data_IF_965404997833
#
_entry.id   IF_965404997833
#
_cell.length_a   1.000
_cell.length_b   1.000
_cell.length_c   1.000
_cell.angle_alpha   90.00
_cell.angle_beta   90.00
_cell.angle_gamma   90.00
#
_symmetry.space_group_name_H-M   'P 1'
#
loop_
_entity.id
_entity.type
_entity.pdbx_description
1 polymer ?
#
# COMPACT_ATOMS: atom_id res chain seq x y z
N UNK A 1 -2.40 -16.02 -75.85
CA UNK A 1 -3.23 -15.90 -74.53
C UNK A 1 -2.95 -16.95 -73.46
N UNK A 2 -1.73 -17.55 -73.56
CA UNK A 2 -2.34 -18.53 -72.40
C UNK A 2 -0.81 -18.36 -71.08
N UNK A 3 -0.13 -16.73 -71.31
CA UNK A 3 0.72 -16.66 -70.47
C UNK A 3 0.89 -16.07 -69.67
N UNK A 4 -0.03 -14.90 -69.56
CA UNK A 4 -0.46 -14.08 -68.70
C UNK A 4 -1.44 -15.01 -67.66
N UNK A 5 -1.95 -15.58 -67.56
CA UNK A 5 -2.96 -16.41 -66.73
C UNK A 5 -2.48 -17.38 -65.54
N UNK A 6 -1.07 -17.81 -66.25
CA UNK A 6 -0.23 -18.51 -65.69
C UNK A 6 0.61 -17.50 -64.58
N UNK A 7 1.18 -16.29 -64.51
CA UNK A 7 1.80 -15.20 -63.77
C UNK A 7 0.85 -14.85 -62.82
N UNK A 8 -0.85 -14.40 -63.08
CA UNK A 8 -1.73 -14.26 -62.37
C UNK A 8 -2.09 -15.19 -61.39
N UNK A 9 -1.78 -16.51 -61.63
CA UNK A 9 -2.27 -17.67 -60.78
C UNK A 9 -1.07 -17.93 -59.80
N UNK A 10 0.16 -17.79 -60.34
CA UNK A 10 1.45 -17.73 -59.40
C UNK A 10 1.02 -16.59 -58.35
N UNK A 11 1.03 -15.61 -58.63
CA UNK A 11 0.60 -14.08 -57.91
C UNK A 11 -0.21 -14.23 -57.00
N UNK A 12 -1.35 -15.14 -57.23
CA UNK A 12 -2.94 -15.35 -56.06
C UNK A 12 -2.12 -16.67 -55.43
N UNK A 13 -1.28 -17.57 -55.42
CA UNK A 13 -0.61 -18.46 -54.54
C UNK A 13 0.14 -17.94 -53.67
N UNK A 14 1.16 -16.92 -54.39
CA UNK A 14 2.37 -16.55 -53.10
C UNK A 14 1.79 -15.44 -52.61
N UNK A 15 0.42 -14.66 -53.01
CA UNK A 15 -0.22 -13.64 -51.93
C UNK A 15 -1.24 -14.51 -50.53
N UNK A 16 -1.91 -15.36 -51.15
CA UNK A 16 -2.65 -16.41 -50.11
C UNK A 16 -1.49 -17.03 -49.19
N UNK A 17 -0.22 -17.91 -49.82
CA UNK A 17 0.88 -18.34 -48.28
C UNK A 17 1.34 -16.97 -47.97
N UNK A 18 1.79 -16.25 -48.33
CA UNK A 18 2.26 -14.95 -47.61
C UNK A 18 0.94 -14.44 -46.57
N UNK A 19 -0.03 -14.25 -47.02
CA UNK A 19 -1.14 -13.68 -46.17
C UNK A 19 -1.54 -15.01 -45.17
N UNK A 20 -1.33 -16.18 -45.02
CA UNK A 20 -1.10 -17.32 -44.33
C UNK A 20 0.06 -17.17 -43.10
N UNK A 21 0.94 -16.66 -43.93
CA UNK A 21 2.46 -16.62 -42.81
C UNK A 21 1.94 -15.70 -41.98
N UNK A 22 1.89 -14.29 -42.30
CA UNK A 22 1.23 -13.44 -41.71
C UNK A 22 0.53 -13.57 -40.97
N UNK A 23 -0.82 -14.34 -40.87
CA UNK A 23 -2.07 -14.45 -39.86
C UNK A 23 -1.45 -15.51 -38.39
N UNK A 24 -0.54 -16.64 -39.11
CA UNK A 24 0.62 -17.64 -38.62
C UNK A 24 1.42 -16.62 -37.41
N UNK A 25 2.37 -16.21 -37.62
CA UNK A 25 2.78 -14.94 -36.91
C UNK A 25 2.33 -14.03 -36.60
N UNK A 26 1.26 -13.42 -37.00
CA UNK A 26 -0.20 -12.69 -35.92
C UNK A 26 -0.86 -13.42 -34.78
N UNK A 27 -0.64 -14.71 -35.19
CA UNK A 27 -1.27 -15.23 -34.04
C UNK A 27 -0.53 -15.69 -32.92
N UNK A 28 1.05 -15.57 -33.16
CA UNK A 28 2.43 -15.06 -32.59
C UNK A 28 2.12 -13.79 -32.05
N UNK A 29 1.70 -13.79 -31.02
CA UNK A 29 1.32 -12.20 -29.94
C UNK A 29 3.02 -12.11 -29.45
N UNK A 30 3.65 -11.34 -30.18
CA UNK A 30 5.01 -11.17 -29.17
C UNK A 30 4.01 -9.87 -29.11
N UNK A 31 3.29 -9.57 -28.28
CA UNK A 31 3.01 -8.88 -27.40
C UNK A 31 3.33 -8.24 -26.51
N UNK A 32 4.87 -7.17 -26.50
CA UNK A 32 5.10 -6.42 -25.65
C UNK A 32 4.01 -5.51 -25.28
N UNK A 33 3.05 -5.43 -24.94
CA UNK A 33 2.04 -4.78 -24.45
C UNK A 33 2.53 -4.53 -22.73
N UNK A 34 2.94 -3.04 -22.71
CA UNK A 34 3.56 -2.98 -21.71
C UNK A 34 2.00 -3.48 -20.96
N UNK A 35 1.94 -4.30 -19.98
CA UNK A 35 1.56 -4.92 -18.94
C UNK A 35 1.19 -3.81 -18.23
N UNK A 36 0.40 -3.08 -18.48
CA UNK A 36 -0.43 -1.93 -17.10
C UNK A 36 -1.20 -2.86 -16.58
N UNK A 37 -0.34 -3.63 -15.53
CA UNK A 37 -1.23 -4.46 -14.32
C UNK A 37 -2.62 -3.58 -14.07
N UNK A 38 -3.18 -3.75 -14.45
CA UNK A 38 -4.84 -3.55 -13.62
C UNK A 38 -4.99 -4.08 -12.64
N UNK A 39 -4.23 -3.70 -11.53
CA UNK A 39 -4.32 -3.61 -9.90
C UNK A 39 -5.42 -4.08 -10.14
N UNK A 40 -6.54 -5.22 -9.97
CA UNK A 40 -7.45 -5.74 -9.73
C UNK A 40 -7.97 -5.38 -8.12
N UNK A 41 -8.05 -4.05 -7.72
CA UNK A 41 -8.70 -3.10 -6.62
C UNK A 41 -9.47 -4.47 -5.66
N UNK A 42 -9.17 -5.88 -5.90
CA UNK A 42 -9.92 -5.83 -4.53
C UNK A 42 -10.55 -5.68 -3.39
N UNK A 43 -11.98 -5.01 -3.32
CA UNK A 43 -12.55 -4.79 -1.72
C UNK A 43 -12.00 -5.34 -0.74
N UNK A 44 -11.10 -5.22 -0.07
CA UNK A 44 -10.17 -6.51 1.29
C UNK A 44 -11.86 -5.80 2.21
N UNK A 45 -12.05 -6.82 2.14
CA UNK A 45 -13.35 -7.20 3.03
C UNK A 45 -13.05 -8.03 4.62
N UNK A 46 -13.52 -7.51 5.46
CA UNK A 46 -13.44 -7.99 6.81
C UNK A 46 -13.67 -9.53 7.21
N UNK A 47 -13.06 -10.10 7.94
CA UNK A 47 -13.73 -11.62 8.21
C UNK A 47 -15.12 -11.23 8.63
N UNK A 48 -16.13 -12.05 8.15
CA UNK A 48 -17.05 -12.25 8.78
C UNK A 48 -17.28 -12.65 10.01
N UNK A 49 -18.72 -12.10 10.54
CA UNK A 49 -18.57 -12.37 12.28
C UNK A 49 -18.65 -13.71 12.53
N UNK A 50 -19.90 -14.15 12.31
CA UNK A 50 -20.05 -15.88 12.43
C UNK A 50 -19.06 -16.99 12.36
N UNK A 51 -17.74 -16.10 11.24
CA UNK A 51 -16.96 -17.22 11.01
C UNK A 51 -15.62 -17.10 11.87
N UNK A 52 -15.61 -15.46 13.05
CA UNK A 52 -14.80 -15.05 14.20
C UNK A 52 -15.64 -15.52 15.40
N UNK A 53 -16.42 -15.90 15.66
CA UNK A 53 -17.42 -16.31 16.47
C UNK A 53 -16.95 -17.66 16.39
N UNK A 54 -16.93 -18.98 15.75
CA UNK A 54 -16.80 -20.02 15.34
C UNK A 54 -15.14 -20.40 16.03
N UNK A 55 -14.62 -19.26 16.09
CA UNK A 55 -13.17 -19.85 16.78
C UNK A 55 -13.15 -19.65 18.24
N UNK A 56 -12.37 -21.14 18.85
CA UNK A 56 -12.20 -20.93 19.99
C UNK A 56 -11.38 -19.54 20.84
N UNK A 57 -11.93 -19.63 22.05
CA UNK A 57 -11.09 -18.42 22.77
C UNK A 57 -9.88 -18.61 22.64
N UNK A 58 -8.55 -19.95 22.58
CA UNK A 58 -7.28 -19.93 21.77
C UNK A 58 -7.04 -19.66 21.11
N UNK A 59 -7.83 -19.69 19.93
CA UNK A 59 -7.56 -19.30 18.48
C UNK A 59 -7.89 -17.55 18.46
N UNK A 60 -8.73 -17.12 19.04
CA UNK A 60 -9.25 -15.52 18.91
C UNK A 60 -8.20 -14.96 19.65
N UNK A 61 -7.30 -15.44 20.90
CA UNK A 61 -6.54 -14.99 21.48
C UNK A 61 -5.33 -14.54 21.15
N UNK A 62 -5.04 -16.32 20.14
CA UNK A 62 -3.55 -15.99 19.41
C UNK A 62 -3.46 -15.18 18.27
N UNK A 63 -4.69 -15.03 17.51
CA UNK A 63 -4.83 -14.28 16.19
C UNK A 63 -4.53 -12.74 16.66
N UNK A 64 -5.24 -12.48 18.09
CA UNK A 64 -5.53 -11.26 18.78
C UNK A 64 -3.89 -10.61 18.68
N UNK A 65 -3.22 -11.41 19.33
CA UNK A 65 -1.54 -11.40 19.94
C UNK A 65 -0.79 -11.24 19.01
N UNK A 66 -0.88 -11.95 17.44
CA UNK A 66 -0.11 -11.90 16.46
C UNK A 66 -0.39 -10.72 15.17
N UNK A 67 -1.46 -9.80 15.71
CA UNK A 67 -1.49 -8.44 14.86
C UNK A 67 -1.25 -7.52 16.16
N UNK A 68 0.00 -7.12 15.58
CA UNK A 68 0.68 -5.91 16.14
C UNK A 68 0.84 -4.47 15.47
N UNK A 69 -0.12 -3.77 15.93
CA UNK A 69 -0.14 -2.38 15.25
C UNK A 69 0.56 -1.24 15.89
N UNK A 70 1.63 -0.65 15.00
CA UNK A 70 1.97 0.42 14.97
C UNK A 70 1.58 1.64 14.50
N UNK A 71 1.18 2.80 14.95
CA UNK A 71 0.85 3.87 14.92
C UNK A 71 1.92 5.09 14.75
N UNK A 72 1.95 5.79 13.68
CA UNK A 72 2.87 6.48 13.23
C UNK A 72 1.95 7.63 12.79
N UNK A 73 2.16 8.62 13.95
CA UNK A 73 1.52 9.96 14.01
C UNK A 73 1.83 11.37 13.89
N UNK A 74 1.74 11.57 12.60
CA UNK A 74 2.42 13.07 12.38
C UNK A 74 1.79 14.13 12.74
N UNK A 75 2.79 14.83 13.59
CA UNK A 75 1.85 16.05 14.53
C UNK A 75 2.77 17.38 14.34
N UNK A 76 2.48 18.95 14.09
CA UNK A 76 2.88 20.22 14.05
C UNK A 76 2.30 20.53 15.39
N UNK A 77 3.50 21.28 15.78
CA UNK A 77 3.61 22.26 17.20
C UNK A 77 2.49 23.05 17.20
N UNK A 78 1.72 23.34 16.21
CA UNK A 78 0.62 23.79 16.23
C UNK A 78 -0.90 23.30 16.61
N UNK A 79 -1.03 21.96 16.62
CA UNK A 79 -2.06 21.37 16.70
C UNK A 79 -1.79 20.62 18.30
N UNK A 80 -1.16 20.85 19.33
CA UNK A 80 -1.27 20.58 20.59
C UNK A 80 -2.47 19.73 21.33
N UNK A 81 -3.60 20.72 20.86
CA UNK A 81 -4.78 20.13 21.58
C UNK A 81 -5.43 18.46 20.32
N UNK A 82 -4.95 18.28 19.69
CA UNK A 82 -5.17 17.16 18.95
C UNK A 82 -4.51 16.39 19.04
N UNK A 83 -2.84 16.82 19.33
CA UNK A 83 -2.34 15.70 19.98
C UNK A 83 -2.77 15.29 20.94
N UNK A 84 -2.89 16.01 22.00
CA UNK A 84 -3.23 15.84 23.49
C UNK A 84 -4.53 14.84 23.32
N UNK A 85 -5.35 14.87 22.65
CA UNK A 85 -6.38 14.23 22.57
C UNK A 85 -6.01 13.03 22.14
N UNK A 86 -5.40 13.05 21.23
CA UNK A 86 -5.03 11.54 20.49
C UNK A 86 -4.39 10.82 21.52
N UNK A 87 -3.24 11.01 22.00
CA UNK A 87 -2.20 10.29 22.85
C UNK A 87 -3.15 10.02 24.00
N UNK A 88 -4.23 10.45 24.50
CA UNK A 88 -4.83 10.70 26.18
C UNK A 88 -6.15 9.47 25.69
N UNK A 89 -6.77 9.13 24.09
CA UNK A 89 -7.27 8.49 24.19
C UNK A 89 -7.17 7.41 22.93
N UNK A 90 -7.38 7.13 21.97
CA UNK A 90 -7.37 5.98 20.81
C UNK A 90 -6.28 5.75 20.75
N UNK A 91 -4.98 6.60 20.63
CA UNK A 91 -3.30 5.70 20.59
C UNK A 91 -2.81 5.28 21.43
N UNK A 92 -3.63 4.89 22.71
CA UNK A 92 -3.14 3.89 23.90
C UNK A 92 -4.00 2.67 23.37
N UNK A 93 -4.91 2.42 22.45
CA UNK A 93 -5.06 0.99 21.88
C UNK A 93 -4.10 0.54 20.92
N UNK A 94 -3.07 1.36 20.56
CA UNK A 94 -2.21 0.96 19.51
C UNK A 94 -1.24 0.11 20.61
N UNK A 95 -0.75 -1.14 19.67
CA UNK A 95 0.62 -2.07 20.23
C UNK A 95 1.44 -1.55 21.07
N UNK A 96 1.89 -0.12 19.95
CA UNK A 96 2.85 0.49 20.22
C UNK A 96 2.38 2.74 19.33
N UNK A 97 2.58 3.41 19.93
CA UNK A 97 2.76 4.65 19.42
C UNK A 97 3.31 5.60 19.42
N UNK A 98 3.70 5.88 18.34
CA UNK A 98 4.84 7.29 18.17
C UNK A 98 4.36 8.43 17.45
N UNK A 99 4.84 10.19 17.91
CA UNK A 99 4.35 10.96 17.38
C UNK A 99 5.61 11.24 17.03
N UNK A 100 5.53 11.81 15.79
CA UNK A 100 6.62 12.43 15.12
C UNK A 100 6.54 13.65 14.60
N UNK A 101 6.96 14.47 14.69
CA UNK A 101 6.94 16.12 15.03
C UNK A 101 8.22 16.67 14.21
N UNK A 102 8.54 18.01 13.65
CA UNK A 102 8.98 18.52 12.67
C UNK A 102 10.77 19.04 13.89
N UNK A 103 9.81 19.02 15.45
CA UNK A 103 10.85 19.10 16.59
C UNK A 103 10.71 18.88 17.61
N UNK A 104 11.54 18.56 18.65
CA UNK A 104 11.03 17.88 19.90
C UNK A 104 10.23 18.83 20.95
N UNK A 105 9.32 17.93 21.25
CA UNK A 105 7.98 18.63 22.12
C UNK A 105 8.30 17.51 23.29
N UNK A 106 8.77 18.09 24.32
CA UNK A 106 9.49 17.44 25.48
C UNK A 106 8.11 17.10 25.89
N UNK A 107 6.86 17.49 26.15
CA UNK A 107 5.26 17.57 26.92
C UNK A 107 5.02 16.08 26.27
N UNK A 108 5.23 15.75 25.12
CA UNK A 108 4.92 14.85 24.38
C UNK A 108 5.75 13.80 23.85
N UNK A 109 6.42 13.80 24.46
CA UNK A 109 7.88 12.78 23.97
C UNK A 109 7.71 12.70 22.17
N UNK A 110 7.63 13.27 21.59
CA UNK A 110 7.88 13.65 20.10
C UNK A 110 9.20 12.96 19.78
N UNK A 111 9.24 12.15 18.15
CA UNK A 111 10.46 11.80 17.58
C UNK A 111 10.72 12.88 16.57
N UNK A 112 11.66 13.72 16.99
CA UNK A 112 11.79 14.98 15.93
C UNK A 112 12.48 14.35 14.53
N UNK A 113 11.81 15.59 13.63
CA UNK A 113 12.02 15.00 11.99
C UNK A 113 13.11 15.83 11.60
N UNK A 114 13.01 17.24 12.45
CA UNK A 114 14.20 18.35 11.49
C UNK A 114 12.98 18.72 10.30
N UNK A 115 12.20 18.99 9.91
CA UNK A 115 11.87 18.88 8.59
C UNK A 115 10.58 20.15 8.99
N UNK A 116 9.97 20.72 8.38
CA UNK A 116 8.24 21.23 8.23
C UNK A 116 7.39 20.65 7.38
N UNK A 117 8.17 19.67 6.46
CA UNK A 117 7.39 19.15 5.02
C UNK A 117 7.00 17.94 5.15
N UNK A 118 5.84 18.12 4.94
CA UNK A 118 4.86 16.81 5.35
C UNK A 118 5.07 15.39 4.97
N UNK A 119 5.52 15.87 3.57
CA UNK A 119 6.13 14.67 2.85
C UNK A 119 7.29 13.56 2.90
N UNK A 120 8.18 15.19 3.64
CA UNK A 120 9.71 14.75 4.41
C UNK A 120 10.21 13.93 5.09
N UNK A 121 8.64 14.52 6.78
CA UNK A 121 8.05 14.33 7.31
C UNK A 121 7.80 12.68 7.67
N UNK A 122 6.72 12.63 6.56
CA UNK A 122 6.26 10.96 6.57
C UNK A 122 7.44 9.84 5.60
N UNK A 123 7.88 10.43 4.89
CA UNK A 123 8.97 9.46 4.64
C UNK A 123 10.32 8.93 5.75
N UNK A 124 10.70 10.29 6.35
CA UNK A 124 11.56 9.88 7.55
C UNK A 124 10.97 8.72 8.64
N UNK A 125 9.53 9.15 8.44
CA UNK A 125 8.95 8.84 9.58
C UNK A 125 8.71 7.22 9.06
N UNK A 126 8.54 6.62 7.82
CA UNK A 126 8.03 5.48 7.67
C UNK A 126 9.72 4.61 7.64
N UNK A 127 10.92 5.28 7.37
CA UNK A 127 12.21 4.97 7.23
C UNK A 127 12.24 4.63 8.74
N UNK A 128 12.42 5.20 10.05
CA UNK A 128 12.72 4.27 11.27
C UNK A 128 11.90 3.83 12.14
N UNK A 129 10.73 4.02 11.73
CA UNK A 129 9.20 2.81 11.62
C UNK A 129 10.31 1.84 11.20
N UNK A 130 10.61 1.33 10.31
CA UNK A 130 10.56 0.21 9.46
C UNK A 130 12.05 -0.39 10.55
N UNK A 131 12.87 0.79 10.71
CA UNK A 131 14.46 -0.15 10.36
C UNK A 131 14.26 -0.09 12.51
N UNK A 132 13.62 0.39 13.02
CA UNK A 132 13.65 0.25 14.40
C UNK A 132 12.56 -1.00 15.09
N UNK A 133 11.40 -1.25 14.03
CA UNK A 133 10.46 -2.02 14.57
C UNK A 133 9.65 -3.14 13.79
N UNK A 134 10.80 -3.63 12.67
CA UNK A 134 10.33 -4.26 11.12
C UNK A 134 10.20 -5.72 11.54
N UNK A 135 10.69 -6.17 12.93
CA UNK A 135 10.94 -7.31 13.29
C UNK A 135 9.68 -7.72 14.75
N UNK A 136 8.99 -6.92 15.24
CA UNK A 136 7.99 -6.63 16.28
C UNK A 136 7.02 -5.92 15.99
N UNK A 137 6.98 -5.87 14.42
CA UNK A 137 5.45 -5.22 14.49
C UNK A 137 4.87 -5.72 12.46
N UNK A 138 3.67 -6.21 12.32
CA UNK A 138 3.61 -6.55 11.23
C UNK A 138 2.23 -5.79 10.74
N UNK A 139 1.76 -4.74 11.60
CA UNK A 139 1.01 -3.47 10.56
C UNK A 139 1.35 -2.15 11.15
N UNK A 140 1.04 -1.25 10.48
CA UNK A 140 1.38 0.30 10.17
C UNK A 140 0.68 1.04 9.80
N UNK A 141 -0.14 2.24 10.87
CA UNK A 141 -0.72 2.75 10.53
C UNK A 141 -0.64 4.15 11.28
N UNK A 142 -0.50 4.88 9.62
CA UNK A 142 -0.15 6.52 9.82
C UNK A 142 -1.56 7.06 9.89
N UNK A 143 -1.16 7.74 10.98
CA UNK A 143 -2.12 9.07 11.29
C UNK A 143 -1.85 10.11 11.83
N UNK A 144 -3.36 11.41 11.45
CA UNK A 144 -2.68 12.73 12.05
C UNK A 144 -3.08 13.15 12.94
N UNK A 145 -2.49 14.05 14.24
CA UNK A 145 -3.68 14.52 15.36
C UNK A 145 -5.11 14.40 15.42
N UNK A 146 -5.71 14.71 14.24
CA UNK A 146 -7.42 15.31 13.88
C UNK A 146 -7.98 13.98 13.61
N UNK A 147 -7.19 12.73 13.60
CA UNK A 147 -7.64 11.28 12.86
C UNK A 147 -8.42 10.96 14.29
N UNK A 148 -9.29 10.10 14.31
CA UNK A 148 -9.90 9.21 15.47
C UNK A 148 -10.34 8.11 15.26
N UNK A 149 -9.38 6.78 15.39
CA UNK A 149 -9.43 5.59 15.23
C UNK A 149 -9.85 4.52 15.77
N UNK A 150 -11.14 3.35 15.84
CA UNK A 150 -11.25 2.09 16.98
C UNK A 150 -10.15 1.20 16.16
N UNK A 151 -9.04 1.16 17.33
CA UNK A 151 -7.62 0.47 16.74
C UNK A 151 -8.48 -1.29 16.89
N UNK A 152 -9.51 -1.67 17.74
CA UNK A 152 -9.93 -2.88 17.45
C UNK A 152 -10.43 -3.06 16.75
N UNK A 153 -11.21 -2.58 15.60
CA UNK A 153 -12.21 -2.41 14.98
C UNK A 153 -11.17 -2.79 13.69
N UNK A 154 -9.72 -2.24 13.84
CA UNK A 154 -8.85 -2.41 12.81
C UNK A 154 -8.37 -3.50 12.80
N UNK A 155 -7.86 -3.83 13.90
CA UNK A 155 -7.42 -5.12 14.25
C UNK A 155 -8.58 -6.26 13.91
N UNK A 156 -9.44 -6.35 13.95
CA UNK A 156 -10.76 -7.09 13.89
C UNK A 156 -10.62 -7.28 12.18
N UNK A 157 -10.89 -6.03 11.37
CA UNK A 157 -10.32 -6.30 10.08
C UNK A 157 -8.84 -6.59 9.29
N UNK A 158 -8.06 -6.87 10.38
CA UNK A 158 -6.45 -7.43 9.85
C UNK A 158 -7.10 -8.47 9.95
N UNK A 159 -7.40 -9.61 10.91
CA UNK A 159 -7.46 -10.95 11.29
C UNK A 159 -7.29 -12.36 10.47
N UNK A 160 -7.90 -12.09 9.58
CA UNK A 160 -7.28 -12.73 8.17
C UNK A 160 -6.62 -12.29 7.18
N UNK A 161 -5.90 -11.27 7.64
CA UNK A 161 -4.52 -11.00 6.47
C UNK A 161 -3.48 -11.29 6.73
N UNK A 162 -2.46 -11.73 5.76
CA UNK A 162 -1.37 -12.30 5.97
C UNK A 162 -0.24 -10.74 5.63
N UNK A 163 0.02 -10.64 6.59
CA UNK A 163 0.69 -9.30 6.70
C UNK A 163 2.12 -9.08 5.40
N UNK A 164 2.51 -10.38 5.18
CA UNK A 164 3.50 -10.90 4.38
C UNK A 164 3.03 -10.12 2.78
N UNK A 165 2.38 -10.12 2.77
CA UNK A 165 1.44 -9.57 1.38
C UNK A 165 1.47 -8.43 1.20
N UNK A 166 1.64 -7.54 0.42
CA UNK A 166 1.93 -6.15 0.36
C UNK A 166 0.37 -5.45 0.67
N UNK A 167 -0.39 -5.50 1.48
CA UNK A 167 -1.76 -4.50 1.93
C UNK A 167 -0.97 -3.09 2.37
N UNK A 168 -2.18 -2.19 1.41
CA UNK A 168 -1.55 -1.04 1.48
C UNK A 168 -3.05 -0.51 1.65
N UNK A 169 -4.10 0.06 2.67
CA UNK A 169 -5.20 0.20 3.04
C UNK A 169 -5.58 1.59 3.17
N UNK A 170 -6.94 2.25 3.06
CA UNK A 170 -7.17 3.27 3.85
C UNK A 170 -8.30 3.62 2.80
N UNK A 171 -8.69 5.40 2.91
CA UNK A 171 -9.74 5.89 1.89
C UNK A 171 -8.72 5.91 0.72
N UNK A 172 -9.51 5.11 -0.79
CA UNK A 172 -8.91 5.19 -1.55
C UNK A 172 -9.74 6.42 -2.44
N UNK A 173 -9.09 7.39 -3.12
CA UNK A 173 -9.62 8.68 -4.09
C UNK A 173 -8.56 8.64 -5.15
N UNK A 174 -9.22 8.90 -6.26
CA UNK A 174 -8.82 8.95 -7.30
C UNK A 174 -8.69 10.71 -7.87
N UNK A 175 -7.61 10.36 -8.75
CA UNK A 175 -7.12 12.16 -9.25
C UNK A 175 -6.50 11.75 -10.55
N UNK A 176 -7.59 12.00 -11.32
CA UNK A 176 -7.03 11.58 -12.62
C UNK A 176 -7.14 9.99 -13.12
N UNK A 177 -5.21 9.34 -13.38
CA UNK A 177 -5.32 8.48 -13.31
C UNK A 177 -4.52 7.21 -12.26
N UNK A 178 -4.54 8.50 -11.25
CA UNK A 178 -4.16 7.92 -9.87
C UNK A 178 -4.78 7.71 -8.99
N UNK A 179 -5.11 6.46 -8.34
CA UNK A 179 -5.30 6.26 -7.71
C UNK A 179 -4.54 5.92 -6.22
N UNK A 180 -4.85 6.55 -5.42
CA UNK A 180 -3.86 6.57 -4.17
C UNK A 180 -4.55 6.90 -2.97
N UNK A 181 -4.33 6.26 -1.44
CA UNK A 181 -4.82 6.16 -0.24
C UNK A 181 -4.64 7.34 0.21
N UNK A 182 -5.86 8.10 0.51
CA UNK A 182 -5.45 9.74 1.52
C UNK A 182 -5.46 9.35 2.93
N UNK A 183 -4.17 9.99 3.51
CA UNK A 183 -3.93 9.83 4.20
C UNK A 183 -4.98 10.65 5.60
N UNK A 184 -5.74 11.40 5.19
CA UNK A 184 -6.62 11.72 6.13
C UNK A 184 -7.61 11.28 6.86
N UNK A 185 -8.00 9.98 6.10
CA UNK A 185 -8.26 8.78 6.65
C UNK A 185 -7.73 7.88 6.97
N UNK A 186 -6.31 8.12 7.10
CA UNK A 186 -4.97 6.91 7.63
C UNK A 186 -4.66 5.78 6.66
N UNK A 187 -3.48 5.34 6.74
CA UNK A 187 -2.99 4.63 6.09
C UNK A 187 -2.41 3.87 7.04
N UNK A 188 -3.10 2.13 6.24
CA UNK A 188 -2.66 0.98 6.96
C UNK A 188 -1.60 0.38 5.79
N UNK A 189 -0.63 0.08 6.29
CA UNK A 189 0.94 -0.74 5.50
C UNK A 189 1.10 -2.20 6.39
N UNK A 190 1.02 -2.91 5.44
CA UNK A 190 1.48 -4.73 5.98
C UNK A 190 3.10 -4.25 6.14
N UNK A 191 4.15 -5.00 6.79
CA UNK A 191 5.28 -4.82 6.70
C UNK A 191 5.87 -5.13 5.89
N UNK A 192 5.05 -6.00 4.87
CA UNK A 192 5.45 -6.29 3.42
C UNK A 192 5.47 -5.24 2.48
N UNK A 193 4.57 -4.12 2.63
CA UNK A 193 4.30 -3.23 1.88
C UNK A 193 4.93 -1.95 2.49
N UNK A 194 5.34 -1.90 3.97
CA UNK A 194 6.12 -1.10 4.56
C UNK A 194 8.16 -1.36 3.96
N UNK A 195 7.99 -2.47 3.93
CA UNK A 195 9.80 -2.77 3.92
C UNK A 195 9.65 -2.41 1.66
N UNK A 196 8.85 -3.01 1.38
CA UNK A 196 9.06 -2.32 0.00
C UNK A 196 8.72 -0.78 -0.42
N UNK A 197 7.80 -0.38 0.30
CA UNK A 197 8.07 1.33 0.47
C UNK A 197 9.29 1.94 0.37
N UNK A 198 9.78 1.69 1.81
CA UNK A 198 11.40 1.75 2.20
C UNK A 198 12.32 1.38 1.55
N UNK A 199 12.01 0.48 0.63
CA UNK A 199 13.43 0.47 -0.76
C UNK A 199 13.10 1.36 -1.24
N UNK A 200 12.28 1.55 -2.12
CA UNK A 200 11.70 2.38 -3.05
C UNK A 200 11.92 4.37 -2.44
N UNK A 201 11.54 4.45 -1.48
CA UNK A 201 12.70 5.49 -0.73
C UNK A 201 13.61 5.83 -0.78
N UNK A 202 14.73 5.16 -0.85
CA UNK A 202 16.33 4.83 -0.70
C UNK A 202 16.30 4.72 -2.24
N UNK A 203 15.74 4.53 -3.38
CA UNK A 203 16.81 4.78 -4.63
C UNK A 203 15.75 6.08 -4.83
N UNK A 204 17.37 6.92 -5.73
CA UNK A 204 16.82 8.10 -5.59
C UNK A 204 16.37 7.99 -6.99
N UNK A 205 16.46 7.11 -8.39
CA UNK A 205 15.69 7.00 -9.34
C UNK A 205 14.73 7.06 -9.44
N UNK A 206 14.07 5.89 -8.67
CA UNK A 206 12.53 5.96 -8.30
C UNK A 206 11.83 6.97 -7.14
N UNK A 207 12.37 7.22 -6.06
CA UNK A 207 12.04 8.47 -5.42
C UNK A 207 12.63 9.78 -5.21
N UNK A 208 12.94 11.04 -6.15
CA UNK A 208 14.13 11.55 -5.72
C UNK A 208 13.64 12.75 -4.57
N UNK A 209 14.69 12.83 -3.78
CA UNK A 209 15.09 14.03 -3.05
C UNK A 209 14.24 15.56 -3.82
N UNK A 210 13.26 15.81 -3.74
CA UNK A 210 12.93 17.03 -3.68
C UNK A 210 13.15 18.03 -3.01
#
# INVERSE_FOLDING_TARGET
MISESSSFVKGVVLGGAFCMLVTLLGHIKVGHGTKAHHHEHHHIQAPNKEDVLNLSEGERMELSKSIRVYCIILVKPKDLGHWAAAKETWSKHCDKAEFYSSENVKVFDSVALNTNDMWVMMRKAYKITYERYKDEFNWFFLAYPTTFAIIENLKYFLLKKDPLQPFYIGHTVKSGDLEYVDVMGGIVLSIESLRRLSRVLEDSDKCPEQ
#
